data_IF_417975871021
#
_entry.id   IF_417975871021
#
_cell.length_a   1.000
_cell.length_b   1.000
_cell.length_c   1.000
_cell.angle_alpha   90.00
_cell.angle_beta   90.00
_cell.angle_gamma   90.00
#
_symmetry.space_group_name_H-M   'P 1'
#
loop_
_entity.id
_entity.type
_entity.pdbx_description
1 polymer ?
#
# COMPACT_ATOMS: atom_id res chain seq x y z
N UNK A 1 11.74 -20.96 -8.15
CA UNK A 1 10.95 -21.99 -7.57
C UNK A 1 11.94 -22.45 -5.60
N UNK A 2 12.21 -21.24 -5.30
CA UNK A 2 12.74 -21.27 -3.79
C UNK A 2 11.88 -20.39 -2.83
N UNK A 3 10.99 -19.82 -2.96
CA UNK A 3 9.93 -18.67 -1.97
C UNK A 3 8.93 -19.55 -1.23
N UNK A 4 8.61 -20.88 -1.77
CA UNK A 4 7.32 -21.65 -1.30
C UNK A 4 8.30 -22.39 0.21
N UNK A 5 9.83 -22.97 0.18
CA UNK A 5 10.58 -23.53 1.41
C UNK A 5 10.87 -22.30 2.33
N UNK A 6 11.08 -21.36 2.46
CA UNK A 6 11.13 -20.37 3.18
C UNK A 6 10.03 -19.89 4.03
N UNK A 7 9.09 -19.98 3.27
CA UNK A 7 7.61 -19.57 4.10
C UNK A 7 7.55 -21.16 5.43
N UNK A 8 7.36 -22.37 5.13
CA UNK A 8 6.91 -23.02 5.91
C UNK A 8 8.39 -23.50 6.92
N UNK A 9 9.62 -22.71 6.54
CA UNK A 9 10.56 -23.12 7.52
C UNK A 9 10.50 -22.18 9.05
N UNK A 10 10.02 -20.83 8.18
CA UNK A 10 9.39 -19.85 9.59
C UNK A 10 8.94 -19.87 10.17
N UNK A 11 7.50 -20.83 9.53
CA UNK A 11 6.40 -21.04 10.15
C UNK A 11 6.46 -22.49 11.37
N UNK A 12 7.64 -23.48 11.10
CA UNK A 12 7.49 -24.28 11.74
C UNK A 12 8.50 -24.15 12.52
N UNK A 13 9.71 -22.81 12.85
CA UNK A 13 10.60 -22.66 14.05
C UNK A 13 9.20 -21.98 15.03
N UNK A 14 8.20 -20.70 14.90
CA UNK A 14 7.22 -20.50 15.69
C UNK A 14 6.48 -21.48 16.24
N UNK A 15 5.84 -22.05 15.77
CA UNK A 15 4.89 -23.55 16.33
C UNK A 15 5.78 -24.14 17.01
N UNK A 16 6.76 -24.75 16.86
CA UNK A 16 7.90 -25.35 18.14
C UNK A 16 8.31 -24.39 18.78
N UNK A 17 8.65 -23.66 18.86
CA UNK A 17 8.68 -22.11 19.88
C UNK A 17 7.46 -22.64 20.71
N UNK A 18 6.38 -22.26 19.78
CA UNK A 18 5.25 -22.30 20.68
C UNK A 18 4.71 -23.47 21.50
N UNK A 19 5.07 -24.53 21.23
CA UNK A 19 4.87 -25.71 21.92
C UNK A 19 6.08 -26.20 23.02
N UNK A 20 7.24 -25.31 22.52
CA UNK A 20 8.07 -25.30 23.58
C UNK A 20 7.89 -24.65 24.96
N UNK A 21 6.66 -23.30 24.42
CA UNK A 21 6.51 -22.82 25.75
C UNK A 21 5.16 -22.98 26.53
N UNK A 22 4.12 -23.70 25.30
CA UNK A 22 3.41 -24.43 26.30
C UNK A 22 3.62 -25.68 27.07
N UNK A 23 4.66 -25.89 26.88
CA UNK A 23 5.20 -27.39 27.93
C UNK A 23 5.71 -27.27 28.66
N UNK A 24 6.62 -26.30 28.81
CA UNK A 24 7.41 -25.52 29.51
C UNK A 24 6.90 -24.77 30.87
N UNK A 25 5.60 -23.44 30.21
CA UNK A 25 5.56 -23.03 31.10
C UNK A 25 3.78 -23.10 31.79
N UNK A 26 3.07 -23.81 30.52
CA UNK A 26 1.22 -24.49 30.92
C UNK A 26 1.06 -25.61 31.19
N UNK A 27 1.89 -26.69 30.88
CA UNK A 27 2.15 -28.08 31.21
C UNK A 27 2.82 -28.47 32.33
N UNK A 28 3.69 -27.80 32.94
CA UNK A 28 4.62 -27.79 33.87
C UNK A 28 3.86 -27.34 35.31
N UNK A 29 2.36 -26.62 35.58
CA UNK A 29 2.33 -26.09 36.46
C UNK A 29 1.66 -26.48 37.82
N UNK A 30 2.61 -27.82 37.83
CA UNK A 30 1.47 -28.52 38.60
C UNK A 30 2.96 -29.63 39.40
N UNK A 31 3.86 -29.29 39.22
CA UNK A 31 5.00 -29.80 39.95
C UNK A 31 6.93 -28.79 40.00
N UNK A 32 6.48 -27.79 40.81
CA UNK A 32 8.19 -27.54 40.85
C UNK A 32 8.97 -26.74 39.76
N UNK A 33 9.81 -25.48 40.11
CA UNK A 33 10.11 -24.65 39.85
C UNK A 33 10.92 -25.06 38.28
N UNK A 34 10.69 -24.09 37.11
CA UNK A 34 11.13 -24.49 35.65
C UNK A 34 12.78 -24.72 36.40
N UNK A 35 13.50 -25.17 35.20
CA UNK A 35 14.83 -25.54 35.17
C UNK A 35 15.46 -24.05 34.79
N UNK A 36 16.46 -24.22 35.31
CA UNK A 36 17.44 -22.75 35.08
C UNK A 36 17.59 -23.02 33.61
N UNK A 37 17.48 -24.39 33.32
CA UNK A 37 18.58 -24.47 31.66
C UNK A 37 17.32 -24.79 30.53
N UNK A 38 16.02 -24.80 31.14
CA UNK A 38 14.82 -25.17 30.09
C UNK A 38 14.63 -23.67 29.55
N UNK A 39 14.63 -22.80 30.76
CA UNK A 39 14.28 -21.31 30.74
C UNK A 39 15.53 -20.62 29.72
N UNK A 40 16.87 -20.79 30.35
CA UNK A 40 17.73 -19.86 29.11
C UNK A 40 17.60 -20.80 27.58
N UNK A 41 17.39 -22.33 27.51
CA UNK A 41 16.89 -21.92 26.11
C UNK A 41 15.63 -21.62 25.47
N UNK A 42 14.24 -21.31 26.32
CA UNK A 42 13.89 -20.75 25.98
C UNK A 42 14.07 -18.87 25.59
N UNK A 43 14.59 -18.28 26.34
CA UNK A 43 15.08 -17.08 26.06
C UNK A 43 16.21 -17.22 25.18
N UNK A 44 16.66 -17.79 24.58
CA UNK A 44 17.80 -17.98 23.56
C UNK A 44 16.73 -18.65 22.39
N UNK A 45 15.92 -19.23 22.45
CA UNK A 45 14.61 -19.10 21.36
C UNK A 45 14.38 -18.15 20.82
N UNK A 46 13.75 -17.57 21.88
CA UNK A 46 12.93 -16.03 22.01
C UNK A 46 13.59 -14.87 20.89
N UNK A 47 15.25 -14.65 21.89
CA UNK A 47 15.63 -13.86 21.38
C UNK A 47 16.26 -13.57 19.89
N UNK A 48 16.67 -15.45 19.65
CA UNK A 48 16.62 -15.86 17.86
C UNK A 48 15.44 -15.35 16.66
N UNK A 49 14.40 -15.83 17.42
CA UNK A 49 13.35 -15.01 17.01
C UNK A 49 13.20 -14.09 16.44
N UNK A 50 13.29 -13.34 17.90
CA UNK A 50 13.04 -11.76 17.82
C UNK A 50 14.33 -11.02 17.17
N UNK A 51 15.95 -11.70 17.28
CA UNK A 51 17.08 -10.82 16.35
C UNK A 51 16.23 -11.20 14.54
N UNK A 52 15.61 -12.08 14.30
CA UNK A 52 14.96 -12.59 12.94
C UNK A 52 13.70 -11.53 12.81
N UNK A 53 13.65 -11.03 13.65
CA UNK A 53 12.45 -10.15 13.13
C UNK A 53 12.73 -8.94 13.01
N UNK A 54 13.73 -8.37 13.92
CA UNK A 54 14.65 -6.93 14.55
C UNK A 54 15.81 -6.73 13.51
N UNK A 55 16.38 -7.82 12.80
CA UNK A 55 17.22 -8.26 11.60
C UNK A 55 16.77 -6.62 10.83
N UNK A 56 17.38 -5.99 10.36
CA UNK A 56 17.30 -4.60 9.55
C UNK A 56 17.38 -4.82 8.03
N UNK A 57 16.60 -6.43 7.52
CA UNK A 57 15.87 -6.09 6.47
C UNK A 57 14.43 -4.88 6.59
N UNK A 58 14.99 -3.49 6.89
CA UNK A 58 14.12 -2.68 6.18
C UNK A 58 13.81 -3.49 5.01
N UNK A 59 13.20 -4.03 4.88
CA UNK A 59 12.45 -5.02 3.78
C UNK A 59 11.82 -3.89 2.89
N UNK A 60 12.40 -2.98 1.80
CA UNK A 60 12.01 -2.49 0.82
C UNK A 60 10.99 -3.78 0.09
N UNK A 61 9.88 -4.06 0.75
CA UNK A 61 9.40 -4.95 0.13
C UNK A 61 8.61 -4.23 -1.36
N UNK A 62 8.92 -5.17 -2.30
CA UNK A 62 8.56 -4.40 -3.50
C UNK A 62 8.02 -5.40 -4.29
N UNK A 63 7.08 -4.95 -5.23
CA UNK A 63 6.20 -5.89 -6.44
C UNK A 63 6.89 -5.27 -7.65
N UNK A 64 7.61 -5.80 -8.14
CA UNK A 64 7.47 -5.48 -9.65
C UNK A 64 6.77 -6.09 -10.57
N UNK A 65 5.98 -6.00 -11.39
CA UNK A 65 5.17 -6.69 -11.96
C UNK A 65 4.89 -5.98 -13.50
N UNK A 66 4.91 -6.74 -14.55
CA UNK A 66 4.35 -6.30 -15.53
C UNK A 66 2.80 -5.61 -16.30
N UNK A 67 2.07 -6.64 -15.65
CA UNK A 67 0.44 -6.43 -15.76
C UNK A 67 0.10 -7.21 -14.69
N UNK A 68 -1.58 -6.35 -13.97
CA UNK A 68 -2.13 -7.07 -13.31
C UNK A 68 -3.38 -6.97 -13.76
N UNK A 69 -4.32 -7.71 -13.67
CA UNK A 69 -5.86 -7.86 -14.39
C UNK A 69 -6.67 -9.02 -13.24
N UNK A 70 -7.30 -8.07 -13.15
CA UNK A 70 -8.34 -9.19 -11.83
C UNK A 70 -7.54 -9.52 -10.45
N UNK A 71 -6.69 -8.73 -10.41
CA UNK A 71 -5.76 -9.13 -9.03
C UNK A 71 -5.86 -8.12 -8.06
N UNK A 72 -5.57 -8.91 -6.77
CA UNK A 72 -5.48 -8.60 -5.13
C UNK A 72 -3.73 -8.29 -5.71
N UNK A 73 -3.24 -6.96 -4.80
CA UNK A 73 -1.71 -6.65 -5.14
C UNK A 73 -1.59 -6.17 -3.56
N UNK A 74 -1.03 -6.83 -2.35
CA UNK A 74 -0.72 -6.50 -1.19
C UNK A 74 0.85 -5.80 -1.08
N UNK A 75 1.52 -5.03 -0.63
CA UNK A 75 2.68 -4.57 -0.58
C UNK A 75 3.37 -4.19 1.06
N UNK A 76 3.78 -4.10 1.86
CA UNK A 76 4.55 -3.55 2.76
C UNK A 76 5.35 -1.95 2.62
N UNK A 77 5.84 -2.27 1.31
CA UNK A 77 6.45 -1.02 0.72
C UNK A 77 6.05 -0.95 -0.42
N UNK A 78 6.77 -0.94 -1.59
CA UNK A 78 6.10 -0.52 -3.37
C UNK A 78 5.59 -1.65 -3.93
N UNK A 79 4.57 -1.13 -4.82
CA UNK A 79 4.06 -1.74 -5.96
C UNK A 79 4.81 -0.78 -7.22
N UNK A 80 4.95 -1.50 -8.14
CA UNK A 80 5.81 -0.69 -9.45
C UNK A 80 4.96 -1.76 -10.86
N UNK A 81 4.78 -1.37 -11.32
CA UNK A 81 3.69 -2.04 -12.47
C UNK A 81 4.22 -1.31 -13.94
N UNK A 82 5.29 -2.10 -14.32
CA UNK A 82 6.34 -1.58 -15.58
C UNK A 82 5.85 -1.90 -16.95
N UNK A 83 4.66 -2.57 -17.51
CA UNK A 83 4.63 -2.78 -18.58
C UNK A 83 3.04 -2.33 -18.75
N UNK A 84 1.96 -3.48 -18.96
CA UNK A 84 0.36 -2.90 -20.00
C UNK A 84 -0.53 -2.38 -18.55
N UNK A 85 -0.05 -2.08 -17.93
CA UNK A 85 -0.43 -1.53 -16.67
C UNK A 85 -1.49 -2.47 -15.43
N UNK A 86 -2.58 -1.57 -14.94
CA UNK A 86 -3.92 -2.36 -13.88
C UNK A 86 -4.68 -2.37 -14.73
N UNK A 87 -5.54 -3.44 -14.37
CA UNK A 87 -7.14 -3.77 -15.68
C UNK A 87 -7.76 -4.26 -13.79
N UNK A 88 -8.67 -3.77 -13.53
CA UNK A 88 -10.08 -3.91 -12.71
C UNK A 88 -9.04 -4.96 -11.32
N UNK A 89 -8.38 -4.12 -10.92
CA UNK A 89 -7.45 -4.87 -10.02
C UNK A 89 -7.49 -3.69 -8.66
N UNK A 90 -7.36 -4.77 -6.95
CA UNK A 90 -6.94 -4.13 -6.25
C UNK A 90 -5.10 -3.73 -5.46
N UNK A 91 -4.57 -2.95 -5.63
CA UNK A 91 -3.36 -2.50 -5.61
C UNK A 91 -3.50 -1.81 -3.82
N UNK A 92 -2.65 -2.62 -3.20
CA UNK A 92 -2.48 -1.67 -1.63
C UNK A 92 -0.85 -1.91 -1.24
N UNK A 93 -0.48 -0.64 -0.46
CA UNK A 93 1.18 -0.53 -0.49
C UNK A 93 1.29 0.60 0.37
N UNK A 94 1.94 0.20 1.54
CA UNK A 94 2.50 0.93 2.60
C UNK A 94 3.38 2.41 2.17
N UNK A 95 4.21 1.91 0.87
CA UNK A 95 4.63 2.72 0.16
C UNK A 95 4.13 3.06 -1.12
N UNK A 96 5.01 3.90 -2.17
CA UNK A 96 4.31 4.11 -3.26
C UNK A 96 3.77 3.04 -4.47
N UNK A 97 2.31 3.37 -5.43
CA UNK A 97 2.00 2.70 -6.57
C UNK A 97 2.77 3.33 -7.29
N UNK A 98 3.43 2.80 -8.65
CA UNK A 98 3.57 3.78 -9.91
C UNK A 98 2.99 2.64 -10.78
N UNK A 99 2.32 3.22 -11.38
CA UNK A 99 1.80 2.75 -13.19
C UNK A 99 2.47 3.19 -13.99
N UNK A 100 3.26 3.23 -15.04
CA UNK A 100 3.97 3.44 -16.06
C UNK A 100 3.14 3.48 -17.34
N UNK A 101 2.15 3.00 -17.02
CA UNK A 101 0.85 3.15 -18.72
C UNK A 101 -0.47 3.26 -17.73
N UNK A 102 -1.45 2.26 -18.09
CA UNK A 102 -3.04 2.83 -17.68
C UNK A 102 -3.05 2.01 -16.67
N UNK A 103 -4.13 2.53 -15.58
CA UNK A 103 -4.53 1.70 -14.90
C UNK A 103 -6.43 2.20 -14.96
N UNK A 104 -6.92 1.04 -15.52
CA UNK A 104 -8.22 0.91 -15.65
C UNK A 104 -9.22 0.25 -14.80
N UNK A 105 -9.74 1.00 -14.09
CA UNK A 105 -10.65 0.13 -13.40
C UNK A 105 -10.30 -0.27 -12.19
N UNK A 106 -10.96 -0.42 -10.74
CA UNK A 106 -10.38 -0.97 -9.39
C UNK A 106 -9.89 0.00 -8.93
N UNK A 107 -9.33 -0.16 -7.76
CA UNK A 107 -8.68 0.29 -6.58
C UNK A 107 -7.33 0.53 -6.63
N UNK A 108 -6.69 1.66 -6.40
CA UNK A 108 -4.92 1.99 -5.94
C UNK A 108 -5.04 2.61 -4.45
N UNK A 109 -4.33 2.00 -3.51
CA UNK A 109 -4.37 2.46 -1.98
C UNK A 109 -2.96 2.45 -1.72
N UNK A 110 -2.10 3.83 -1.45
CA UNK A 110 -1.17 3.90 -0.66
C UNK A 110 -0.79 4.93 0.91
N UNK A 111 -0.11 4.86 1.37
CA UNK A 111 -0.09 5.67 2.30
C UNK A 111 0.92 6.85 1.78
N UNK A 112 1.76 6.79 1.03
CA UNK A 112 3.00 7.78 0.74
C UNK A 112 2.41 8.81 -0.81
N UNK A 113 1.88 7.84 -1.88
CA UNK A 113 1.83 8.42 -2.88
C UNK A 113 1.22 7.57 -4.17
N UNK A 114 0.86 7.99 -5.05
CA UNK A 114 0.08 7.07 -6.36
C UNK A 114 0.68 8.00 -7.40
N UNK A 115 1.62 7.72 -8.34
CA UNK A 115 1.97 7.69 -9.83
C UNK A 115 0.84 7.01 -10.87
N UNK A 116 0.32 7.41 -11.84
CA UNK A 116 -0.30 6.61 -12.84
C UNK A 116 -0.24 7.90 -13.99
N UNK A 117 0.43 7.20 -15.22
CA UNK A 117 0.39 7.38 -16.27
C UNK A 117 -0.87 7.94 -17.48
N UNK A 118 -1.74 6.98 -16.97
CA UNK A 118 -3.27 6.99 -17.58
C UNK A 118 -3.69 6.65 -16.42
N UNK A 119 -4.87 7.09 -16.28
CA UNK A 119 -6.14 6.80 -14.98
C UNK A 119 -7.58 6.98 -15.71
N UNK A 120 -8.19 5.59 -15.14
CA UNK A 120 -9.51 5.65 -16.13
C UNK A 120 -9.32 4.64 -17.47
N UNK A 121 -11.04 5.33 -18.42
CA UNK A 121 -10.38 5.02 -19.59
C UNK A 121 -11.59 5.73 -20.05
N UNK A 122 -11.58 6.16 -21.64
CA UNK A 122 -13.11 6.37 -22.41
C UNK A 122 -14.23 6.26 -22.13
N UNK A 123 -14.57 4.42 -21.93
CA UNK A 123 -15.49 3.91 -21.70
C UNK A 123 -15.94 4.15 -19.98
N UNK A 124 -15.44 4.84 -19.18
CA UNK A 124 -15.98 5.29 -18.12
C UNK A 124 -15.78 4.07 -17.36
N UNK A 125 -14.72 3.37 -17.07
CA UNK A 125 -14.16 2.67 -16.00
C UNK A 125 -13.60 2.95 -14.73
N UNK A 126 -14.40 3.01 -13.68
CA UNK A 126 -14.58 3.82 -12.38
C UNK A 126 -13.22 3.68 -11.48
N UNK A 127 -12.24 3.99 -11.55
CA UNK A 127 -10.94 4.23 -10.64
C UNK A 127 -10.66 4.95 -9.92
N UNK A 128 -10.53 4.75 -8.74
CA UNK A 128 -10.54 5.16 -7.55
C UNK A 128 -8.64 4.79 -6.54
N UNK A 129 -8.36 6.68 -6.87
CA UNK A 129 -6.60 6.27 -5.62
C UNK A 129 -6.93 7.25 -5.29
N UNK A 130 -6.29 6.51 -3.92
CA UNK A 130 -6.47 6.73 -2.66
C UNK A 130 -5.16 6.81 -2.02
N UNK A 131 -4.82 7.79 -1.00
CA UNK A 131 -3.80 7.92 -0.19
C UNK A 131 -3.76 8.43 0.90
N UNK A 132 -2.98 8.54 1.81
CA UNK A 132 -3.08 9.07 3.63
C UNK A 132 -2.96 10.81 3.51
N UNK A 133 -3.44 11.13 4.43
CA UNK A 133 -3.21 12.79 4.66
C UNK A 133 -1.99 13.40 3.79
N UNK A 134 -0.78 13.19 4.02
CA UNK A 134 0.11 13.45 4.22
C UNK A 134 0.57 12.90 2.45
N UNK A 135 -0.12 12.08 1.49
CA UNK A 135 0.00 11.64 0.52
C UNK A 135 -0.12 12.34 -1.07
N UNK A 136 0.31 12.14 -2.14
CA UNK A 136 0.16 12.90 -3.37
C UNK A 136 -0.15 12.15 -4.25
N UNK A 137 -1.08 12.49 -5.21
CA UNK A 137 -1.75 11.40 -6.36
C UNK A 137 -0.92 12.68 -7.77
N UNK A 138 -0.50 11.92 -8.78
CA UNK A 138 0.17 12.19 -9.72
C UNK A 138 -0.32 11.22 -10.88
N UNK A 139 -0.97 12.25 -11.54
CA UNK A 139 -1.26 11.82 -13.18
C UNK A 139 -1.38 12.42 -14.29
N UNK A 140 -0.48 11.70 -16.06
CA UNK A 140 -0.24 12.54 -16.39
C UNK A 140 -1.49 13.06 -17.14
N UNK A 141 -2.34 11.64 -17.42
CA UNK A 141 -3.50 11.80 -18.29
C UNK A 141 -4.90 10.63 -17.40
N UNK A 142 -5.76 11.71 -17.42
CA UNK A 142 -7.21 11.48 -16.67
C UNK A 142 -7.95 11.34 -17.06
N UNK A 143 -8.80 10.05 -17.47
CA UNK A 143 -10.04 10.08 -17.72
C UNK A 143 -11.38 10.48 -17.00
N UNK A 144 -12.61 11.21 -17.27
CA UNK A 144 -14.09 10.97 -16.77
C UNK A 144 -13.75 9.72 -15.66
N UNK A 145 -14.75 9.74 -14.89
CA UNK A 145 -14.87 9.02 -13.77
C UNK A 145 -13.97 8.25 -12.44
N UNK A 146 -12.68 8.99 -12.83
CA UNK A 146 -11.63 8.77 -11.83
C UNK A 146 -11.64 9.45 -10.99
N UNK A 147 -11.69 8.96 -9.58
CA UNK A 147 -11.69 9.60 -8.26
C UNK A 147 -10.64 9.47 -7.38
N UNK A 148 -10.24 10.61 -7.05
CA UNK A 148 -8.99 10.79 -6.17
C UNK A 148 -9.68 10.87 -4.72
N UNK A 149 -8.95 10.15 -3.87
CA UNK A 149 -9.16 10.60 -2.41
C UNK A 149 -7.58 10.73 -1.59
N UNK A 150 -7.64 11.78 -1.05
CA UNK A 150 -7.02 11.73 0.21
C UNK A 150 -6.92 12.31 1.63
N UNK A 151 -6.66 11.19 2.49
CA UNK A 151 -7.35 11.15 3.47
C UNK A 151 -8.66 11.35 3.28
N UNK A 152 -9.23 12.32 4.27
CA UNK A 152 -11.08 12.02 3.95
C UNK A 152 -11.96 13.18 2.89
N UNK A 153 -10.77 14.20 2.00
CA UNK A 153 -10.78 14.72 1.03
C UNK A 153 -11.09 13.77 -0.75
N UNK A 154 -12.38 14.20 -1.29
CA UNK A 154 -12.69 13.46 -2.38
C UNK A 154 -13.15 13.91 -3.43
N UNK A 155 -12.42 13.87 -4.27
CA UNK A 155 -12.90 14.39 -6.18
C UNK A 155 -13.04 13.49 -7.20
N UNK A 156 -14.32 13.81 -7.50
CA UNK A 156 -14.41 13.15 -8.87
C UNK A 156 -13.95 13.98 -9.96
N UNK A 157 -13.11 13.22 -10.76
CA UNK A 157 -12.84 14.10 -12.42
C UNK A 157 -14.18 13.95 -13.36
N UNK A 158 -14.61 15.27 -13.54
CA UNK A 158 -16.12 15.01 -14.55
C UNK A 158 -15.63 14.89 -16.07
N UNK A 159 -14.45 15.33 -16.12
CA UNK A 159 -13.75 15.89 -17.59
C UNK A 159 -12.41 15.35 -17.90
N UNK A 160 -11.64 15.24 -18.72
CA UNK A 160 -10.64 14.63 -19.11
C UNK A 160 -9.57 15.63 -18.74
N UNK A 161 -8.63 15.67 -18.03
CA UNK A 161 -7.68 16.71 -17.49
C UNK A 161 -6.24 16.23 -17.75
N UNK A 162 -5.13 16.54 -17.55
CA UNK A 162 -3.92 16.03 -17.84
C UNK A 162 -2.80 16.87 -17.06
N UNK A 163 -1.75 16.28 -16.61
CA UNK A 163 -0.84 16.52 -15.83
C UNK A 163 -1.17 17.01 -14.26
N UNK A 164 -2.49 16.17 -13.49
CA UNK A 164 -2.31 16.14 -12.30
C UNK A 164 -1.61 16.07 -11.45
N UNK A 165 -1.64 17.34 -10.36
CA UNK A 165 -1.12 16.24 -9.25
C UNK A 165 -1.86 16.87 -7.88
N UNK A 166 -2.15 16.04 -6.89
CA UNK A 166 -3.35 16.31 -6.24
C UNK A 166 -2.86 15.93 -5.13
N UNK A 167 -2.75 17.03 -3.62
CA UNK A 167 -2.59 16.65 -2.38
C UNK A 167 -3.26 17.55 -1.19
N UNK A 168 -3.55 17.45 -0.35
CA UNK A 168 -3.63 18.50 0.72
C UNK A 168 -2.98 19.46 1.10
N UNK A 169 -3.67 20.81 1.93
CA UNK A 169 -3.39 21.87 1.84
C UNK A 169 -3.32 22.12 3.64
N UNK A 170 -2.65 22.80 4.23
CA UNK A 170 -3.13 23.07 5.68
C UNK A 170 -3.90 22.89 6.53
N UNK A 171 -5.07 23.49 5.69
CA UNK A 171 -6.71 23.31 6.03
C UNK A 171 -7.39 21.76 5.78
N UNK A 172 -6.81 20.77 5.21
CA UNK A 172 -7.15 19.32 4.96
C UNK A 172 -8.18 19.35 3.90
N UNK A 173 -8.10 20.87 2.85
CA UNK A 173 -8.41 21.01 1.67
C UNK A 173 -7.83 20.00 0.12
N UNK A 174 -8.13 19.28 -0.45
CA UNK A 174 -7.76 18.95 -1.81
C UNK A 174 -7.66 20.43 -2.84
N UNK A 175 -6.29 20.40 -2.99
CA UNK A 175 -5.57 21.41 -4.00
C UNK A 175 -4.93 20.34 -4.98
N UNK A 176 -6.24 20.78 -6.32
CA UNK A 176 -5.66 20.44 -8.00
C UNK A 176 -4.58 21.07 -8.21
N UNK A 177 -3.65 20.84 -8.79
CA UNK A 177 -2.60 21.47 -9.91
C UNK A 177 -2.93 20.22 -11.33
N UNK A 178 -3.45 21.28 -12.63
CA UNK A 178 -3.23 20.69 -13.82
C UNK A 178 -3.27 21.25 -14.64
N UNK A 179 -2.54 21.35 -16.34
CA UNK A 179 -2.75 21.26 -16.73
C UNK A 179 -3.91 21.62 -17.84
N UNK A 180 -4.80 22.45 -18.66
CA UNK A 180 -5.98 22.86 -19.34
C UNK A 180 -5.46 22.85 -20.41
N UNK A 181 -5.73 21.45 -21.37
CA UNK A 181 -5.43 21.73 -22.98
C UNK A 181 -7.03 21.75 -23.54
N UNK A 182 -7.70 23.04 -23.42
CA UNK A 182 -8.67 23.82 -23.96
C UNK A 182 -9.04 25.11 -22.69
N UNK A 183 -9.02 25.90 -23.90
CA UNK A 183 -9.81 27.22 -22.97
C UNK A 183 -10.77 27.62 -22.21
N UNK A 184 -10.27 27.27 -20.56
CA UNK A 184 -11.19 28.50 -19.84
C UNK A 184 -10.61 28.65 -18.57
N UNK A 185 -10.08 29.95 -18.60
CA UNK A 185 -9.17 30.34 -17.15
C UNK A 185 -10.51 30.60 -16.52
N UNK A 186 -10.39 29.68 -15.12
CA UNK A 186 -11.55 29.89 -14.21
C UNK A 186 -10.56 29.56 -12.69
N UNK A 187 -9.77 30.65 -12.05
CA UNK A 187 -9.39 30.64 -10.78
C UNK A 187 -10.72 30.63 -9.53
N UNK A 188 -11.54 29.37 -9.54
CA UNK A 188 -12.11 29.85 -8.47
C UNK A 188 -11.47 30.04 -7.49
N UNK A 189 -11.41 30.97 -6.62
CA UNK A 189 -11.28 31.03 -5.46
C UNK A 189 -12.69 31.65 -4.67
N UNK A 190 -13.24 30.59 -3.84
CA UNK A 190 -14.23 30.73 -3.34
C UNK A 190 -14.11 31.80 -1.80
N UNK A 191 -14.21 32.71 -1.93
CA UNK A 191 -13.84 33.46 -0.72
C UNK A 191 -15.56 33.62 -0.24
N UNK A 192 -16.10 33.45 0.58
CA UNK A 192 -17.49 33.32 0.98
C UNK A 192 -17.28 33.88 2.96
N UNK A 193 -17.42 35.14 2.42
CA UNK A 193 -17.44 36.65 3.72
C UNK A 193 -18.64 36.69 4.14
N UNK A 194 -18.62 35.83 5.39
CA UNK A 194 -19.92 37.08 6.04
C UNK A 194 -19.54 36.82 7.88
#
# INVERSE_FOLDING_TARGET
MNHLLYSGLFEQQWLDFGEDLQSALLTFHRAQTIDDRIFQDLQQKAFQLHDLLESPAVSRSRIAIRYAAHSNLISAGEIDVLGKGVMHSYLEADGFITVHQRAIGGTLKSERGISVKEAGSPGGARTLLETAESGTIEIEHCHPDVVLTIGRARKLIDSEMTDIRASLDDDGRMQLFYSSSSSASSSETTSAKK
#
